data_IF_614639315906
#
_entry.id   IF_614639315906
#
_cell.length_a   1.000
_cell.length_b   1.000
_cell.length_c   1.000
_cell.angle_alpha   90.00
_cell.angle_beta   90.00
_cell.angle_gamma   90.00
#
_symmetry.space_group_name_H-M   'P 1'
#
loop_
_entity.id
_entity.type
_entity.pdbx_description
1 polymer ?
#
# COMPACT_ATOMS: atom_id res chain seq x y z
N UNK A 1 30.86 11.18 15.87
CA UNK A 1 31.21 12.15 14.90
C UNK A 1 30.15 11.95 13.62
N UNK A 2 30.00 13.42 13.62
CA UNK A 2 28.85 13.63 12.71
C UNK A 2 29.69 13.55 11.27
N UNK A 3 29.96 12.78 10.51
CA UNK A 3 30.77 12.93 8.85
C UNK A 3 29.35 13.98 8.24
N UNK A 4 30.29 15.22 7.37
CA UNK A 4 29.64 15.81 6.40
C UNK A 4 29.79 14.95 4.90
N UNK A 5 28.30 14.61 5.18
CA UNK A 5 27.89 14.06 4.03
C UNK A 5 28.29 14.41 2.43
N UNK A 6 29.03 14.36 1.67
CA UNK A 6 29.28 14.77 0.30
C UNK A 6 27.90 15.21 -0.82
N UNK A 7 28.02 16.54 -0.80
CA UNK A 7 27.10 17.22 -1.69
C UNK A 7 27.07 16.24 -3.17
N UNK A 8 26.02 15.81 -3.31
CA UNK A 8 25.85 14.98 -4.88
C UNK A 8 25.70 15.83 -5.75
N UNK A 9 26.81 15.62 -6.90
CA UNK A 9 26.76 16.59 -8.24
C UNK A 9 25.58 16.86 -8.61
N UNK A 10 24.30 16.32 -8.74
CA UNK A 10 23.32 16.68 -8.99
C UNK A 10 22.69 17.78 -8.57
N UNK A 11 23.21 18.06 -7.10
CA UNK A 11 22.67 19.30 -6.30
C UNK A 11 23.70 20.72 -6.53
N UNK A 12 24.99 19.97 -7.14
CA UNK A 12 25.27 21.30 -7.84
C UNK A 12 24.43 22.31 -9.19
N UNK A 13 24.68 21.34 -10.14
CA UNK A 13 23.85 21.12 -11.17
C UNK A 13 21.97 22.32 -10.77
N UNK A 14 21.82 21.82 -9.81
CA UNK A 14 20.25 22.22 -9.90
C UNK A 14 20.39 23.68 -9.04
N UNK A 15 21.36 23.79 -8.20
CA UNK A 15 22.07 24.96 -7.89
C UNK A 15 22.24 26.57 -8.84
N UNK A 16 23.14 25.47 -9.22
CA UNK A 16 23.27 26.58 -11.18
C UNK A 16 22.21 26.93 -11.67
N UNK A 17 21.33 26.03 -11.78
CA UNK A 17 20.00 26.31 -12.45
C UNK A 17 19.29 27.29 -12.01
N UNK A 18 19.66 27.69 -11.05
CA UNK A 18 18.71 28.68 -9.82
C UNK A 18 17.60 28.16 -8.23
N UNK A 19 17.85 26.69 -8.77
CA UNK A 19 16.97 25.63 -7.36
C UNK A 19 18.20 26.57 -6.08
N UNK A 20 17.16 26.69 -4.92
CA UNK A 20 17.48 26.85 -3.47
C UNK A 20 18.88 26.01 -3.12
N UNK A 21 19.37 26.00 -2.11
CA UNK A 21 20.64 25.32 -1.99
C UNK A 21 19.92 23.74 -1.22
N UNK A 22 19.10 24.53 -0.35
CA UNK A 22 18.52 23.07 0.69
C UNK A 22 17.75 22.29 -0.15
N UNK A 23 16.88 22.84 -1.16
CA UNK A 23 16.23 22.07 -2.02
C UNK A 23 16.38 21.30 -3.36
N UNK A 24 18.02 21.98 -3.40
CA UNK A 24 18.87 21.10 -4.52
C UNK A 24 19.71 19.73 -3.72
N UNK A 25 19.98 20.60 -2.50
CA UNK A 25 20.51 18.73 -1.95
C UNK A 25 19.26 17.76 -1.69
N UNK A 26 18.42 18.05 -1.62
CA UNK A 26 17.42 17.73 -0.96
C UNK A 26 16.35 16.16 -2.45
N UNK A 27 16.69 17.28 -3.40
CA UNK A 27 16.61 16.42 -4.99
C UNK A 27 17.36 15.63 -5.47
N UNK A 28 18.57 15.93 -5.14
CA UNK A 28 19.83 15.63 -6.01
C UNK A 28 20.04 13.67 -4.87
N UNK A 29 20.00 13.95 -3.72
CA UNK A 29 19.72 12.78 -3.00
C UNK A 29 18.06 11.83 -3.37
N UNK A 30 17.43 12.68 -3.67
CA UNK A 30 16.58 11.81 -4.55
C UNK A 30 16.79 11.52 -5.88
N UNK A 31 17.68 11.24 -6.22
CA UNK A 31 18.19 10.89 -7.72
C UNK A 31 17.92 12.07 -8.73
N UNK A 32 17.43 13.27 -8.53
CA UNK A 32 17.04 14.54 -9.36
C UNK A 32 18.35 14.55 -10.33
N UNK A 33 18.14 14.89 -10.84
CA UNK A 33 19.55 15.81 -11.86
C UNK A 33 19.50 16.03 -12.72
N UNK A 34 18.33 16.64 -13.27
CA UNK A 34 17.91 17.55 -14.44
C UNK A 34 17.42 18.66 -13.85
N UNK A 35 17.06 20.11 -14.21
CA UNK A 35 15.53 20.89 -14.18
C UNK A 35 14.55 20.52 -14.59
N UNK A 36 14.59 19.64 -15.80
CA UNK A 36 13.77 19.10 -16.37
C UNK A 36 12.90 18.09 -15.03
N UNK A 37 13.39 17.37 -14.40
CA UNK A 37 13.19 15.97 -13.39
C UNK A 37 12.37 16.89 -12.23
N UNK A 38 13.33 18.25 -11.68
CA UNK A 38 13.00 18.93 -11.35
C UNK A 38 11.51 19.95 -10.92
N UNK A 39 11.55 20.34 -12.16
CA UNK A 39 9.97 20.98 -12.48
C UNK A 39 9.15 19.39 -12.04
N UNK A 40 9.15 18.18 -12.88
CA UNK A 40 8.34 17.35 -12.68
C UNK A 40 7.93 17.06 -11.40
N UNK A 41 9.31 16.84 -10.54
CA UNK A 41 8.97 16.76 -9.26
C UNK A 41 8.17 17.44 -8.27
N UNK A 42 8.43 18.83 -8.39
CA UNK A 42 8.27 19.77 -7.74
C UNK A 42 6.61 20.32 -8.18
N UNK A 43 6.00 19.94 -9.44
CA UNK A 43 5.04 20.65 -10.19
C UNK A 43 3.69 19.57 -10.89
N UNK A 44 4.35 18.26 -10.91
CA UNK A 44 3.51 17.28 -11.46
C UNK A 44 2.68 16.83 -11.00
N UNK A 45 1.29 17.23 -11.53
CA UNK A 45 -0.16 16.67 -11.00
C UNK A 45 -0.37 15.31 -11.76
N UNK A 46 0.37 14.36 -12.52
CA UNK A 46 0.06 13.44 -12.70
C UNK A 46 -0.65 12.74 -12.20
N UNK A 47 -1.61 11.57 -11.96
CA UNK A 47 -1.91 10.60 -11.59
C UNK A 47 -2.35 9.38 -12.65
N UNK A 48 -1.41 8.92 -12.50
CA UNK A 48 -1.33 7.42 -13.03
C UNK A 48 -2.63 6.42 -12.66
N UNK A 49 -2.90 5.79 -13.79
CA UNK A 49 -4.27 4.97 -13.96
C UNK A 49 -4.49 3.76 -12.94
N UNK A 50 -4.64 3.46 -11.91
CA UNK A 50 -4.76 2.25 -11.16
C UNK A 50 -4.82 1.06 -12.16
N UNK A 51 -5.40 0.92 -13.17
CA UNK A 51 -5.36 -0.29 -14.07
C UNK A 51 -4.02 -0.74 -14.08
N UNK A 52 -3.32 0.41 -14.30
CA UNK A 52 -1.90 -0.21 -14.20
C UNK A 52 -0.74 -0.73 -13.58
N UNK A 53 -1.55 -0.89 -12.32
CA UNK A 53 -0.94 -1.86 -11.37
C UNK A 53 -1.14 -3.25 -11.78
N UNK A 54 0.13 -3.95 -11.39
CA UNK A 54 0.04 -5.49 -11.47
C UNK A 54 -0.97 -6.01 -10.59
N UNK A 55 -1.61 -6.96 -10.96
CA UNK A 55 -2.56 -8.11 -9.79
C UNK A 55 -3.74 -6.97 -9.21
N UNK A 56 -3.99 -5.38 -9.74
CA UNK A 56 -5.08 -4.85 -9.18
C UNK A 56 -6.73 -5.69 -9.42
N UNK A 57 -6.62 -6.40 -11.02
CA UNK A 57 -7.83 -7.14 -11.23
C UNK A 57 -7.97 -8.81 -10.38
N UNK A 58 -6.74 -9.04 -9.84
CA UNK A 58 -7.02 -10.37 -9.06
C UNK A 58 -7.79 -9.59 -7.26
N UNK A 59 -6.96 -8.61 -7.02
CA UNK A 59 -7.55 -8.31 -5.66
C UNK A 59 -9.11 -7.49 -5.57
N UNK A 60 -9.36 -6.78 -6.81
CA UNK A 60 -10.63 -6.46 -7.03
C UNK A 60 -11.59 -7.63 -7.39
N UNK A 61 -11.37 -8.89 -8.36
CA UNK A 61 -12.41 -9.65 -8.13
C UNK A 61 -12.39 -10.25 -6.89
N UNK A 62 -11.03 -10.77 -5.65
CA UNK A 62 -11.77 -11.32 -5.22
C UNK A 62 -12.26 -10.55 -3.77
N UNK A 63 -12.27 -9.16 -3.81
CA UNK A 63 -13.01 -8.19 -2.87
C UNK A 63 -14.55 -8.32 -3.44
N UNK A 64 -14.83 -7.89 -4.33
CA UNK A 64 -16.14 -8.16 -5.40
C UNK A 64 -16.67 -9.73 -5.05
N UNK A 65 -16.02 -10.70 -5.30
CA UNK A 65 -16.75 -11.98 -4.88
C UNK A 65 -16.77 -12.06 -3.40
N UNK A 66 -16.33 -11.33 -2.22
CA UNK A 66 -16.81 -11.46 -0.85
C UNK A 66 -17.93 -10.48 -0.84
N UNK A 67 -18.04 -9.46 -1.54
CA UNK A 67 -18.99 -8.46 -1.17
C UNK A 67 -20.43 -8.69 -1.82
N UNK A 68 -20.27 -9.77 -3.10
CA UNK A 68 -21.38 -10.56 -3.65
C UNK A 68 -22.14 -11.60 -2.48
N UNK A 69 -21.04 -12.44 -2.06
CA UNK A 69 -21.48 -13.38 -0.93
C UNK A 69 -21.95 -13.15 0.00
N UNK A 70 -21.75 -11.46 0.41
CA UNK A 70 -22.06 -10.99 1.92
C UNK A 70 -21.14 -11.64 3.13
N UNK A 71 -19.72 -12.14 2.26
CA UNK A 71 -18.70 -12.83 3.68
C UNK A 71 -18.10 -11.10 4.10
N UNK A 72 -17.39 -11.38 5.40
CA UNK A 72 -16.84 -10.22 6.20
C UNK A 72 -16.00 -10.30 5.68
N UNK A 73 -15.30 -9.09 5.48
CA UNK A 73 -13.73 -8.82 5.32
C UNK A 73 -13.34 -8.10 6.07
N UNK A 74 -11.91 -8.61 7.06
CA UNK A 74 -10.97 -7.47 7.75
C UNK A 74 -9.85 -6.87 7.50
N UNK A 75 -9.59 -5.82 7.61
CA UNK A 75 -8.57 -4.42 6.73
C UNK A 75 -7.27 -4.63 8.32
N UNK A 76 -6.38 -5.18 7.84
CA UNK A 76 -5.63 -4.87 8.71
C UNK A 76 -4.85 -3.55 8.38
N UNK A 77 -4.72 -2.34 9.24
CA UNK A 77 -4.51 -1.53 8.98
C UNK A 77 -2.35 -1.56 10.05
N UNK A 78 -1.69 -0.66 9.63
CA UNK A 78 -0.61 -0.57 10.24
C UNK A 78 -1.10 0.90 11.43
N UNK A 79 -0.50 0.96 12.68
CA UNK A 79 -0.68 1.99 13.78
C UNK A 79 -0.25 3.53 13.56
N UNK A 80 0.52 3.65 12.46
CA UNK A 80 0.84 4.62 12.00
C UNK A 80 -0.06 5.69 11.03
N UNK A 81 0.29 6.95 10.75
CA UNK A 81 -0.59 7.65 10.13
C UNK A 81 -0.92 6.92 8.85
N UNK A 82 -0.14 6.66 7.90
CA UNK A 82 0.25 5.94 6.93
C UNK A 82 -1.06 4.57 6.15
N UNK A 83 -0.80 3.51 7.16
CA UNK A 83 -1.55 2.34 7.93
C UNK A 83 -3.02 3.08 8.64
N UNK A 84 -3.34 3.66 9.45
CA UNK A 84 -4.22 4.50 9.62
C UNK A 84 -5.46 4.88 8.42
N UNK A 85 -4.88 5.90 7.66
CA UNK A 85 -5.34 6.39 6.54
C UNK A 85 -5.45 5.66 5.89
N UNK A 86 -4.72 4.40 5.32
CA UNK A 86 -4.75 3.97 3.95
C UNK A 86 -6.00 2.63 4.63
N UNK A 87 -6.29 2.31 5.92
CA UNK A 87 -7.14 1.36 6.14
C UNK A 87 -8.63 2.35 6.04
N UNK A 88 -8.63 3.39 7.01
CA UNK A 88 -9.69 4.77 6.56
C UNK A 88 -10.30 4.56 4.94
N UNK A 89 -9.28 4.81 4.41
CA UNK A 89 -9.52 4.95 2.66
C UNK A 89 -10.20 3.74 2.45
N UNK A 90 -9.46 2.38 2.27
CA UNK A 90 -10.59 1.28 2.04
C UNK A 90 -11.25 0.87 2.32
N UNK A 91 -11.99 0.95 3.71
CA UNK A 91 -13.05 1.22 4.49
C UNK A 91 -14.18 1.87 4.08
N UNK A 92 -14.01 3.06 3.92
CA UNK A 92 -15.26 3.63 3.29
C UNK A 92 -15.48 3.56 1.96
N UNK A 93 -14.49 2.90 0.91
CA UNK A 93 -14.79 2.74 -0.33
C UNK A 93 -15.68 1.07 0.17
N UNK A 94 -14.81 0.23 0.37
CA UNK A 94 -16.07 -1.08 0.58
C UNK A 94 -17.21 -0.90 1.62
N UNK A 95 -17.29 0.36 2.59
CA UNK A 95 -18.56 0.17 3.04
C UNK A 95 -19.60 0.76 2.08
N UNK A 96 -19.18 1.70 1.13
CA UNK A 96 -19.74 2.36 0.14
C UNK A 96 -20.35 1.47 -1.04
N UNK A 97 -19.61 0.32 -1.19
CA UNK A 97 -19.91 -0.64 -1.90
C UNK A 97 -20.50 -1.52 -1.60
N UNK A 98 -21.01 -1.35 -0.31
CA UNK A 98 -21.98 -2.34 0.48
C UNK A 98 -21.65 -3.55 1.26
N UNK A 99 -19.71 -3.50 1.60
CA UNK A 99 -19.68 -4.90 2.11
C UNK A 99 -19.76 -4.61 3.73
N UNK A 100 -19.68 -6.11 3.75
CA UNK A 100 -19.23 -6.36 5.78
C UNK A 100 -18.41 -6.32 5.94
N UNK A 101 -17.48 -5.15 6.29
CA UNK A 101 -16.53 -4.53 6.76
C UNK A 101 -15.77 -4.07 8.02
N UNK A 102 -14.78 -4.51 8.82
CA UNK A 102 -14.35 -4.23 10.03
C UNK A 102 -12.60 -3.54 9.69
N UNK A 103 -12.64 -2.75 10.27
CA UNK A 103 -11.18 -2.70 10.50
C UNK A 103 -10.40 -3.52 11.96
N UNK A 104 -9.28 -3.63 11.98
CA UNK A 104 -8.26 -3.97 13.39
C UNK A 104 -6.72 -3.00 12.94
N UNK A 105 -6.37 -2.56 13.78
CA UNK A 105 -5.52 -1.86 13.79
C UNK A 105 -4.43 -2.64 14.72
N UNK A 106 -3.52 -2.44 14.86
CA UNK A 106 -2.74 -2.96 16.37
C UNK A 106 -1.93 -2.13 17.38
N UNK A 107 -2.28 -2.71 18.69
CA UNK A 107 -1.86 -1.72 19.15
C UNK A 107 -0.20 -1.80 19.42
N UNK A 108 0.20 -0.62 19.48
CA UNK A 108 1.44 -0.09 19.32
C UNK A 108 2.45 -0.58 20.32
N UNK A 109 1.96 -0.95 21.50
CA UNK A 109 3.01 -1.07 22.93
C UNK A 109 3.04 -2.41 22.77
N UNK A 110 2.04 -3.48 22.75
CA UNK A 110 1.41 -4.52 23.07
C UNK A 110 1.27 -5.97 21.87
N UNK A 111 1.02 -5.02 21.00
CA UNK A 111 1.39 -6.19 20.07
C UNK A 111 2.42 -5.90 19.00
N UNK A 112 3.08 -4.74 18.52
CA UNK A 112 3.94 -4.31 17.89
C UNK A 112 3.81 -4.01 16.05
N UNK A 113 4.19 -4.05 15.80
CA UNK A 113 4.20 -3.85 14.15
C UNK A 113 2.85 -5.00 13.47
N UNK A 114 2.44 -4.23 12.64
CA UNK A 114 1.61 -5.55 11.24
C UNK A 114 0.21 -6.21 12.15
N UNK A 115 0.26 -7.32 11.24
CA UNK A 115 -0.45 -8.27 11.66
C UNK A 115 0.21 -9.62 12.19
N UNK A 116 -0.86 -10.01 13.55
CA UNK A 116 0.09 -10.75 14.42
C UNK A 116 -1.13 -12.08 14.37
N UNK A 117 -0.72 -13.44 14.80
CA UNK A 117 -1.49 -14.22 14.84
C UNK A 117 -2.51 -14.27 15.84
N UNK A 118 -2.62 -13.56 16.92
CA UNK A 118 -3.43 -13.30 17.62
C UNK A 118 -4.59 -12.59 17.34
N UNK A 119 -3.88 -11.40 16.52
CA UNK A 119 -5.08 -10.93 16.11
C UNK A 119 -5.84 -11.41 14.59
N UNK A 120 -5.47 -12.16 14.19
CA UNK A 120 -5.87 -13.29 13.11
C UNK A 120 -6.71 -14.24 13.77
N UNK A 121 -6.93 -14.27 14.95
CA UNK A 121 -7.46 -15.06 15.33
C UNK A 121 -8.76 -14.68 15.99
N UNK A 122 -8.86 -13.60 16.87
CA UNK A 122 -9.56 -12.69 17.03
C UNK A 122 -10.65 -12.82 16.24
N UNK A 123 -10.12 -12.50 14.68
CA UNK A 123 -11.14 -11.84 13.61
C UNK A 123 -11.68 -13.30 12.85
N UNK A 124 -11.21 -14.72 13.26
CA UNK A 124 -11.69 -15.28 12.71
C UNK A 124 -12.89 -16.14 13.90
N UNK A 125 -12.57 -16.08 14.84
CA UNK A 125 -13.72 -16.14 16.17
C UNK A 125 -14.71 -15.07 15.54
N UNK A 126 -14.29 -13.87 15.40
CA UNK A 126 -15.61 -12.77 14.89
C UNK A 126 -16.66 -13.06 13.08
N UNK A 127 -15.96 -13.90 12.67
CA UNK A 127 -16.09 -14.33 11.53
C UNK A 127 -15.68 -13.92 9.87
N UNK A 128 -14.44 -13.35 9.81
CA UNK A 128 -13.70 -12.59 8.66
C UNK A 128 -13.39 -14.06 8.20
N UNK A 129 -13.70 -14.02 6.84
CA UNK A 129 -13.47 -14.46 5.41
C UNK A 129 -12.23 -14.32 4.49
N UNK A 130 -12.55 -12.74 4.36
CA UNK A 130 -11.17 -12.44 3.65
C UNK A 130 -10.50 -11.28 5.03
N UNK A 131 -9.17 -11.21 4.57
CA UNK A 131 -7.78 -10.42 5.24
C UNK A 131 -7.64 -9.50 4.54
N UNK A 132 -8.00 -7.81 4.71
CA UNK A 132 -6.50 -7.52 3.50
C UNK A 132 -5.85 -6.66 4.59
N UNK A 133 -3.88 -6.53 4.69
CA UNK A 133 -3.18 -5.85 4.92
C UNK A 133 -3.15 -4.81 4.02
N UNK A 134 -2.90 -3.07 5.08
CA UNK A 134 -2.46 -2.13 4.35
C UNK A 134 -1.63 -1.78 5.36
N UNK A 135 -0.36 -1.09 4.17
CA UNK A 135 1.14 -0.99 5.19
C UNK A 135 1.76 -1.61 5.96
N UNK A 136 1.28 -3.25 5.52
CA UNK A 136 2.07 -4.22 6.08
C UNK A 136 1.77 -5.50 5.50
N UNK A 137 2.50 -6.75 6.01
CA UNK A 137 1.81 -7.79 5.35
C UNK A 137 3.15 -8.43 4.51
N UNK A 138 3.69 -7.72 3.72
CA UNK A 138 4.69 -8.17 2.52
C UNK A 138 5.75 -9.02 3.09
N UNK A 139 6.18 -8.94 4.70
CA UNK A 139 6.77 -9.65 5.35
C UNK A 139 6.21 -10.76 6.26
N UNK A 140 4.99 -10.80 5.93
CA UNK A 140 3.92 -11.62 7.32
C UNK A 140 3.40 -13.07 6.70
N UNK A 141 5.28 -13.79 6.36
CA UNK A 141 5.04 -15.13 5.55
C UNK A 141 4.01 -15.91 6.51
N UNK A 142 4.26 -16.22 7.64
CA UNK A 142 3.94 -17.16 8.68
C UNK A 142 2.20 -16.79 8.90
N UNK A 143 1.75 -15.40 9.14
CA UNK A 143 0.61 -15.11 9.18
C UNK A 143 -0.72 -15.21 8.06
N UNK A 144 0.08 -14.83 7.37
CA UNK A 144 -0.25 -15.42 5.59
C UNK A 144 -0.73 -16.68 5.66
N UNK A 145 -0.04 -17.42 5.48
CA UNK A 145 0.28 -18.84 5.98
C UNK A 145 -0.79 -19.32 7.17
N UNK A 146 -1.06 -18.79 8.17
CA UNK A 146 -2.21 -19.14 9.35
C UNK A 146 -3.34 -18.94 8.76
N UNK A 147 -3.34 -17.97 7.68
CA UNK A 147 -4.89 -17.35 7.32
C UNK A 147 -5.13 -18.87 6.41
N UNK A 148 -4.52 -19.00 5.59
CA UNK A 148 -4.79 -20.25 4.80
C UNK A 148 -5.02 -21.79 5.07
N UNK A 149 -4.11 -22.08 5.82
CA UNK A 149 -4.49 -22.79 6.74
C UNK A 149 -6.21 -23.13 7.64
N UNK A 150 -6.48 -21.71 7.56
CA UNK A 150 -7.96 -21.79 8.10
C UNK A 150 -9.02 -21.82 7.19
N UNK A 151 -8.69 -21.98 5.99
CA UNK A 151 -9.47 -21.98 4.32
C UNK A 151 -10.12 -20.64 4.27
N UNK A 152 -9.30 -19.71 4.79
CA UNK A 152 -9.93 -18.05 4.33
C UNK A 152 -8.96 -17.41 3.45
N UNK A 153 -9.24 -16.52 3.01
CA UNK A 153 -8.76 -15.99 1.78
C UNK A 153 -7.68 -14.43 2.14
N UNK A 154 -6.72 -13.79 1.63
CA UNK A 154 -5.91 -12.84 2.30
C UNK A 154 -5.70 -12.25 0.68
N UNK A 155 -5.21 -10.61 1.33
CA UNK A 155 -4.88 -9.57 0.34
C UNK A 155 -4.06 -9.10 1.03
N UNK A 156 -2.58 -8.18 0.35
CA UNK A 156 -1.67 -8.11 1.38
C UNK A 156 -1.32 -6.79 -0.13
N UNK A 157 -1.51 -5.83 0.59
CA UNK A 157 -1.12 -4.28 -0.21
C UNK A 157 -0.39 -3.21 0.89
N UNK A 158 1.13 -3.83 0.46
CA UNK A 158 2.06 -2.62 1.07
C UNK A 158 3.42 -2.32 -0.01
N UNK A 159 3.79 -1.71 0.58
CA UNK A 159 4.92 -0.48 -0.06
C UNK A 159 6.53 -1.21 0.44
N UNK A 160 6.60 -1.29 1.49
CA UNK A 160 7.75 -1.84 2.15
C UNK A 160 8.72 -2.76 1.34
N UNK A 161 10.18 -2.68 1.18
CA UNK A 161 10.78 -3.77 0.88
C UNK A 161 10.97 -5.17 1.06
N UNK A 162 10.50 -6.20 0.17
CA UNK A 162 10.50 -7.60 0.07
C UNK A 162 11.28 -8.00 0.95
N UNK A 163 10.98 -8.59 1.92
CA UNK A 163 11.98 -9.61 2.54
C UNK A 163 12.21 -10.69 1.33
N UNK A 164 13.94 -11.74 2.31
CA UNK A 164 14.11 -12.70 0.95
C UNK A 164 13.37 -13.99 0.72
N UNK A 165 11.79 -13.77 1.65
CA UNK A 165 10.88 -15.02 1.00
C UNK A 165 9.57 -13.80 1.42
N UNK A 166 9.01 -14.04 0.44
CA UNK A 166 7.47 -13.19 0.20
C UNK A 166 6.63 -14.39 0.58
N UNK A 167 5.02 -13.60 1.11
CA UNK A 167 4.09 -14.58 1.50
C UNK A 167 3.46 -14.82 0.31
N UNK A 168 2.54 -15.77 0.52
CA UNK A 168 1.74 -16.56 -0.63
C UNK A 168 0.41 -15.82 -0.73
N UNK A 169 0.06 -14.92 -0.20
CA UNK A 169 -1.67 -14.61 -0.12
C UNK A 169 -2.04 -14.57 -1.44
N UNK A 170 -3.69 -14.84 -1.51
CA UNK A 170 -4.59 -15.03 -2.57
C UNK A 170 -3.98 -13.76 -4.01
N UNK A 171 -3.95 -12.49 -3.41
CA UNK A 171 -3.88 -11.50 -4.16
C UNK A 171 -3.03 -10.45 -3.53
N UNK A 172 -1.70 -9.47 -4.02
CA UNK A 172 -0.78 -8.93 -3.66
C UNK A 172 -0.40 -7.86 -4.28
N UNK A 173 -0.32 -6.87 -3.89
CA UNK A 173 0.04 -5.62 -4.50
C UNK A 173 0.94 -5.07 -3.69
N UNK A 174 2.29 -5.28 -4.15
CA UNK A 174 3.89 -4.39 -3.85
C UNK A 174 4.60 -3.69 -5.18
N UNK A 175 4.87 -2.54 -5.09
CA UNK A 175 5.11 -1.80 -5.91
C UNK A 175 6.91 -1.93 -6.53
N UNK A 176 7.20 -2.65 -5.54
CA UNK A 176 9.13 -3.14 -5.19
C UNK A 176 9.22 -4.24 -6.08
N UNK A 177 8.06 -5.16 -5.64
CA UNK A 177 8.47 -6.60 -6.54
C UNK A 177 8.76 -6.75 -7.89
N UNK A 178 9.59 -7.65 -8.09
CA UNK A 178 10.29 -7.53 -9.28
C UNK A 178 8.95 -7.84 -10.63
N UNK A 179 9.41 -7.08 -11.47
CA UNK A 179 8.17 -7.12 -12.55
C UNK A 179 6.93 -6.42 -12.69
N UNK A 180 7.20 -5.18 -11.41
CA UNK A 180 6.22 -4.05 -11.29
C UNK A 180 6.54 -3.56 -12.24
N UNK A 181 5.88 -2.71 -13.05
CA UNK A 181 5.95 -1.56 -14.25
C UNK A 181 5.11 -0.33 -14.16
N UNK A 182 4.41 -0.27 -12.61
CA UNK A 182 3.48 0.71 -12.37
C UNK A 182 4.58 2.50 -12.47
N UNK A 183 3.91 3.20 -13.41
CA UNK A 183 5.09 4.05 -13.42
C UNK A 183 5.81 4.90 -12.04
N UNK A 184 4.94 5.05 -11.15
CA UNK A 184 5.39 5.73 -9.87
C UNK A 184 5.44 4.58 -8.38
N UNK A 185 6.54 4.19 -8.37
CA UNK A 185 6.73 3.13 -7.19
C UNK A 185 6.71 3.68 -5.64
N UNK A 186 6.97 4.86 -5.36
CA UNK A 186 6.95 5.29 -3.86
C UNK A 186 5.51 5.72 -3.57
N UNK A 187 4.68 5.32 -3.75
CA UNK A 187 3.16 5.71 -3.38
C UNK A 187 3.32 4.78 -2.03
N UNK A 188 3.24 5.55 -0.85
CA UNK A 188 2.16 5.29 0.49
C UNK A 188 1.55 3.87 0.55
N UNK A 189 1.36 3.32 1.59
CA UNK A 189 0.24 2.45 2.18
C UNK A 189 -1.26 3.04 1.57
N UNK A 190 -1.38 4.57 2.27
CA UNK A 190 -2.65 5.12 1.53
C UNK A 190 -2.83 5.40 0.36
N UNK A 191 -1.69 5.59 0.20
CA UNK A 191 -1.69 6.03 -1.67
C UNK A 191 -1.82 4.68 -2.16
N UNK A 192 -1.64 3.87 -1.91
CA UNK A 192 -2.07 2.46 -2.94
C UNK A 192 -3.61 2.09 -2.32
N UNK A 193 -4.13 2.10 -1.23
CA UNK A 193 -5.53 2.20 -0.50
C UNK A 193 -6.23 2.53 -1.53
N UNK A 194 -5.77 4.20 -1.42
CA UNK A 194 -6.73 5.03 -2.75
C UNK A 194 -6.47 4.36 -4.20
N UNK A 195 -5.63 3.77 -4.63
CA UNK A 195 -5.44 3.26 -6.07
C UNK A 195 -7.01 2.00 -6.23
N UNK A 196 -6.84 1.16 -4.84
CA UNK A 196 -7.14 0.11 -5.14
C UNK A 196 -9.08 0.48 -5.25
N UNK A 197 -9.13 1.77 -3.70
CA UNK A 197 -10.38 2.29 -3.76
C UNK A 197 -11.22 2.82 -5.15
N UNK A 198 -9.91 3.95 -5.84
CA UNK A 198 -10.31 4.53 -7.09
C UNK A 198 -10.80 3.30 -8.34
N UNK A 199 -10.38 1.93 -8.35
CA UNK A 199 -10.17 1.54 -9.15
C UNK A 199 -11.37 0.04 -8.57
N UNK A 200 -12.24 -0.51 -7.81
CA UNK A 200 -13.18 -0.95 -7.19
C UNK A 200 -14.56 0.18 -7.91
N UNK A 201 -14.45 1.72 -7.32
CA UNK A 201 -15.56 2.19 -7.50
C UNK A 201 -15.67 2.61 -9.31
N UNK A 202 -14.55 2.65 -9.90
CA UNK A 202 -14.59 3.37 -11.29
C UNK A 202 -15.90 2.07 -11.87
N UNK A 203 -15.58 0.67 -11.53
CA UNK A 203 -15.99 -0.94 -11.92
C UNK A 203 -17.92 -0.51 -11.71
N UNK A 204 -18.10 0.26 -10.13
CA UNK A 204 -19.70 0.69 -10.24
C UNK A 204 -20.64 1.27 -11.20
N UNK A 205 -19.65 2.47 -11.71
CA UNK A 205 -20.43 3.00 -13.11
C UNK A 205 -20.59 2.91 -14.02
N UNK A 206 -20.30 1.39 -14.28
CA UNK A 206 -20.28 0.75 -15.79
C UNK A 206 -21.68 -0.19 -15.24
N UNK A 207 -22.21 -0.36 -14.42
CA UNK A 207 -23.73 -0.94 -14.22
C UNK A 207 -24.88 0.14 -13.22
N UNK A 208 -24.78 1.47 -13.45
CA UNK A 208 -25.71 2.34 -13.58
C UNK A 208 -26.47 3.19 -14.68
#
# INVERSE_FOLDING_TARGET
MWEKANMPISAQQLMEAGYPALSAIVMGKAGIASEADAEVFLHSTTVHDPAKIRNIDAVSDLIWDHIYSGKKICIFGDYDADGITGAAILYLALRRLGAKVVVRLPDRIEEGYGISLQAIDEQLELGAELFITIDNGIRAVHEIEAIKKQGKKSIVLDHHLPGETLPEPDAMIDLWIPGETYPFQELTGAGLAWKVACYLLTQVSEYD
#
